data_IF_720446299122
#
_entry.id   IF_720446299122
#
_cell.length_a   1.000
_cell.length_b   1.000
_cell.length_c   1.000
_cell.angle_alpha   90.00
_cell.angle_beta   90.00
_cell.angle_gamma   90.00
#
_symmetry.space_group_name_H-M   'P 1'
#
loop_
_entity.id
_entity.type
_entity.pdbx_description
1 polymer ?
#
# COMPACT_ATOMS: atom_id res chain seq x y z
N UNK A 1 -13.90 2.18 -5.14
CA UNK A 1 -12.27 2.26 -4.54
C UNK A 1 -11.91 1.84 -5.67
N UNK A 2 -10.27 2.83 -5.64
CA UNK A 2 -9.30 2.43 -6.94
C UNK A 2 -8.38 1.15 -6.26
N UNK A 3 -8.51 0.53 -5.17
CA UNK A 3 -7.78 -0.76 -4.78
C UNK A 3 -8.32 -1.91 -5.27
N UNK A 4 -10.15 -2.34 -5.65
CA UNK A 4 -10.79 -2.97 -5.60
C UNK A 4 -10.94 -3.23 -6.81
N UNK A 5 -10.59 -1.77 -7.94
CA UNK A 5 -11.06 -2.08 -9.17
C UNK A 5 -9.88 -2.17 -9.70
N UNK A 6 -9.04 -2.16 -9.48
CA UNK A 6 -7.29 -2.68 -9.97
C UNK A 6 -7.16 -4.31 -9.81
N UNK A 7 -7.95 -4.91 -8.86
CA UNK A 7 -7.56 -6.35 -8.62
C UNK A 7 -9.09 -6.98 -9.30
N UNK A 8 -10.03 -5.76 -10.27
CA UNK A 8 -11.01 -6.33 -10.69
C UNK A 8 -12.05 -7.76 -10.01
N UNK A 9 -12.07 -7.41 -8.56
CA UNK A 9 -12.89 -7.93 -7.63
C UNK A 9 -12.73 -7.69 -6.00
N UNK A 10 -12.94 -7.58 -5.13
CA UNK A 10 -13.40 -7.61 -3.69
C UNK A 10 -12.44 -9.44 -3.38
N UNK A 11 -11.68 -9.13 -2.21
CA UNK A 11 -11.08 -10.05 -1.83
C UNK A 11 -12.49 -11.15 -0.79
N UNK A 12 -12.19 -11.90 -0.52
CA UNK A 12 -13.69 -13.11 -0.23
C UNK A 12 -13.28 -13.66 1.18
N UNK A 13 -12.26 -13.61 1.85
CA UNK A 13 -11.79 -13.82 3.12
C UNK A 13 -11.39 -12.78 4.29
N UNK A 14 -9.57 -12.41 3.72
CA UNK A 14 -9.82 -11.37 4.87
C UNK A 14 -8.75 -10.06 4.00
N UNK A 15 -8.95 -8.72 4.59
CA UNK A 15 -7.48 -7.95 3.89
C UNK A 15 -7.43 -7.38 5.25
N UNK A 16 -5.74 -7.47 5.38
CA UNK A 16 -5.04 -7.18 6.19
C UNK A 16 -4.52 -5.99 6.30
N UNK A 17 -4.69 -5.42 7.49
CA UNK A 17 -4.51 -3.94 7.76
C UNK A 17 -3.73 -3.64 8.81
N UNK A 18 -3.04 -2.61 8.53
CA UNK A 18 -2.25 -1.87 10.01
C UNK A 18 -2.90 -1.19 10.81
N UNK A 19 -2.73 -0.73 12.44
CA UNK A 19 -3.22 -0.02 13.18
C UNK A 19 -3.70 1.28 12.64
N UNK A 20 -4.41 1.24 11.52
CA UNK A 20 -5.00 2.67 10.68
C UNK A 20 -5.66 2.93 11.77
N UNK A 21 -5.18 4.80 12.24
CA UNK A 21 -6.18 5.59 13.20
C UNK A 21 -7.40 5.84 12.51
N UNK A 22 -8.00 6.06 11.28
CA UNK A 22 -9.02 6.26 10.83
C UNK A 22 -10.02 4.82 10.87
N UNK A 23 -9.69 3.76 10.80
CA UNK A 23 -10.58 2.64 11.20
C UNK A 23 -10.43 2.23 12.37
N UNK A 24 -9.55 1.95 13.55
CA UNK A 24 -9.51 1.40 14.58
C UNK A 24 -9.36 2.58 15.38
N UNK A 25 -10.66 3.05 16.21
CA UNK A 25 -10.69 3.90 17.17
C UNK A 25 -10.04 3.58 18.73
N UNK A 26 -9.85 2.16 18.89
CA UNK A 26 -8.45 1.45 19.84
C UNK A 26 -8.23 0.29 19.49
N UNK A 27 -7.11 0.26 19.56
CA UNK A 27 -5.93 -1.14 19.98
C UNK A 27 -6.61 -1.78 21.45
N UNK A 28 -6.88 -3.04 21.32
CA UNK A 28 -6.94 -3.59 22.48
C UNK A 28 -6.20 -4.46 22.62
N UNK A 29 -6.33 -5.74 23.90
CA UNK A 29 -4.88 -6.93 23.84
C UNK A 29 -5.38 -7.64 22.68
N UNK A 30 -3.90 -8.28 22.53
CA UNK A 30 -3.30 -8.95 21.47
C UNK A 30 -4.14 -8.49 20.19
N UNK A 31 -4.65 -9.03 19.48
CA UNK A 31 -5.41 -8.70 18.03
C UNK A 31 -6.46 -7.74 17.83
N UNK A 32 -6.92 -7.84 19.07
CA UNK A 32 -8.37 -7.20 18.79
C UNK A 32 -8.70 -5.36 19.01
N UNK A 33 -9.39 -5.18 18.00
CA UNK A 33 -9.44 -3.55 17.70
C UNK A 33 -11.08 -3.26 18.07
N UNK A 34 -10.87 -1.58 18.58
CA UNK A 34 -12.32 -1.16 18.59
C UNK A 34 -12.17 -0.63 17.44
N UNK A 35 -13.54 -0.75 16.11
CA UNK A 35 -13.25 -0.29 15.07
C UNK A 35 -14.36 0.82 15.07
N UNK A 36 -14.25 1.95 14.37
CA UNK A 36 -14.91 3.00 13.60
C UNK A 36 -16.21 2.56 13.09
N UNK A 37 -17.49 3.07 13.22
CA UNK A 37 -18.79 2.98 12.59
C UNK A 37 -18.68 2.58 10.95
N UNK A 38 -18.03 4.03 10.69
CA UNK A 38 -17.58 4.43 9.12
C UNK A 38 -16.93 3.19 8.36
N UNK A 39 -16.31 2.67 9.48
CA UNK A 39 -15.52 1.52 9.04
C UNK A 39 -15.75 0.01 8.79
N UNK A 40 -16.98 -0.70 9.84
CA UNK A 40 -17.85 -1.33 9.93
C UNK A 40 -18.52 -1.20 8.54
N UNK A 41 -19.37 -0.04 8.67
CA UNK A 41 -20.33 -0.09 7.38
C UNK A 41 -19.42 -0.20 6.27
N UNK A 42 -18.30 0.72 6.00
CA UNK A 42 -17.47 0.21 4.92
C UNK A 42 -17.06 -1.32 4.80
N UNK A 43 -16.77 -2.13 5.54
CA UNK A 43 -16.28 -3.68 5.15
C UNK A 43 -17.95 -4.29 5.07
N UNK A 44 -18.70 -3.92 5.77
CA UNK A 44 -19.95 -4.54 5.26
C UNK A 44 -20.62 -4.24 3.89
N UNK A 45 -20.36 -3.10 3.52
CA UNK A 45 -20.78 -2.87 1.86
C UNK A 45 -19.82 -4.00 1.12
N UNK A 46 -18.36 -3.71 1.05
CA UNK A 46 -17.93 -4.64 0.15
C UNK A 46 -17.95 -6.32 0.87
N UNK A 47 -18.38 -6.41 1.88
CA UNK A 47 -18.36 -8.32 2.27
C UNK A 47 -17.15 -9.00 2.61
N UNK A 48 -16.23 -8.30 3.43
CA UNK A 48 -14.38 -8.78 3.80
C UNK A 48 -14.75 -8.50 5.29
N UNK A 49 -13.86 -9.40 5.77
CA UNK A 49 -13.26 -9.40 6.94
C UNK A 49 -11.93 -8.53 7.51
N UNK A 50 -12.02 -7.88 8.35
CA UNK A 50 -10.65 -7.06 8.97
C UNK A 50 -9.35 -7.68 9.54
N UNK A 51 -8.48 -8.41 8.99
CA UNK A 51 -7.21 -8.64 9.83
C UNK A 51 -6.35 -7.30 10.31
N UNK A 52 -6.69 -7.69 11.64
CA UNK A 52 -5.31 -6.76 12.00
C UNK A 52 -3.88 -7.29 12.36
N UNK A 53 -2.87 -6.67 12.01
CA UNK A 53 -1.53 -6.91 12.82
C UNK A 53 -1.29 -6.98 13.82
N UNK A 54 -0.34 -8.13 14.72
CA UNK A 54 -0.13 -7.79 16.37
C UNK A 54 0.53 -6.29 16.24
N UNK A 55 0.50 -5.35 17.56
CA UNK A 55 1.07 -4.30 17.13
C UNK A 55 2.86 -5.03 17.71
N UNK A 56 4.06 -3.74 17.26
CA UNK A 56 5.12 -4.21 18.37
C UNK A 56 6.08 -5.05 17.21
N UNK A 57 7.22 -5.69 17.50
CA UNK A 57 7.94 -5.84 16.90
C UNK A 57 7.93 -7.74 16.23
N UNK A 58 7.16 -8.21 17.44
CA UNK A 58 6.56 -9.22 17.57
C UNK A 58 5.22 -9.58 15.64
N UNK A 59 4.58 -8.59 15.61
CA UNK A 59 3.71 -8.66 14.93
C UNK A 59 4.61 -7.85 13.33
N UNK A 60 5.61 -7.10 13.26
CA UNK A 60 6.84 -6.90 11.76
C UNK A 60 7.16 -7.76 10.59
N UNK A 61 6.90 -9.16 11.35
CA UNK A 61 7.58 -10.02 10.09
C UNK A 61 5.67 -10.51 9.71
N UNK A 62 5.44 -10.37 10.04
CA UNK A 62 3.61 -10.83 9.50
C UNK A 62 3.36 -10.28 8.19
N UNK A 63 4.02 -8.75 8.48
CA UNK A 63 3.99 -8.00 7.15
C UNK A 63 5.53 -8.19 5.97
N UNK A 64 6.48 -9.10 6.81
CA UNK A 64 7.71 -9.39 5.85
C UNK A 64 8.22 -8.88 4.49
N UNK A 65 6.96 -8.78 3.89
CA UNK A 65 7.20 -8.95 2.21
C UNK A 65 7.54 -7.11 1.52
N UNK A 66 6.32 -6.50 2.39
CA UNK A 66 5.82 -5.36 1.61
C UNK A 66 6.87 -3.99 1.86
N UNK A 67 7.71 -4.21 2.99
CA UNK A 67 8.26 -2.97 3.39
C UNK A 67 10.24 -3.32 2.53
N UNK A 68 10.33 -4.24 2.57
CA UNK A 68 11.63 -4.21 1.74
C UNK A 68 11.18 -4.14 0.03
N UNK A 69 10.51 -4.86 -0.24
CA UNK A 69 9.74 -4.43 -2.04
C UNK A 69 9.76 -2.75 -2.00
N UNK A 70 8.85 -2.03 -0.99
CA UNK A 70 9.11 -0.83 -0.98
C UNK A 70 10.16 -0.35 -1.41
N UNK A 71 10.99 -0.31 -0.20
CA UNK A 71 12.67 0.06 -0.54
C UNK A 71 12.74 -0.16 -1.53
N UNK A 72 12.76 -0.97 -2.42
CA UNK A 72 13.79 -1.72 -3.69
C UNK A 72 12.73 -0.94 -4.38
N UNK A 73 11.85 -0.70 -4.69
CA UNK A 73 10.76 0.37 -5.60
C UNK A 73 11.45 1.53 -5.95
N UNK A 74 11.63 2.00 -4.51
CA UNK A 74 11.82 3.31 -4.39
C UNK A 74 13.85 3.60 -4.75
N UNK A 75 14.70 2.57 -4.61
CA UNK A 75 15.95 2.74 -5.22
C UNK A 75 15.94 2.67 -6.54
N UNK A 76 15.02 1.90 -7.34
CA UNK A 76 15.20 1.18 -8.42
C UNK A 76 14.60 2.46 -9.48
N UNK A 77 13.43 2.92 -9.17
CA UNK A 77 12.47 3.83 -10.28
C UNK A 77 12.68 5.22 -9.26
N UNK A 78 12.82 5.39 -8.31
CA UNK A 78 12.48 6.56 -7.76
C UNK A 78 13.44 7.18 -7.60
N UNK A 79 15.10 6.98 -7.92
CA UNK A 79 16.30 7.58 -7.86
C UNK A 79 17.09 7.77 -9.46
N UNK A 80 17.51 8.90 -10.04
CA UNK A 80 17.68 10.11 -9.06
C UNK A 80 15.87 10.74 -8.94
N UNK A 81 15.81 11.31 -8.33
CA UNK A 81 14.63 12.13 -7.81
C UNK A 81 13.82 12.38 -9.33
N UNK A 82 12.71 12.00 -9.54
CA UNK A 82 11.91 12.54 -11.18
C UNK A 82 11.53 13.98 -10.71
N UNK A 83 11.39 14.66 -11.71
CA UNK A 83 11.18 16.30 -11.76
C UNK A 83 10.35 15.96 -13.05
N UNK A 84 9.02 16.38 -12.31
CA UNK A 84 7.57 16.68 -13.28
C UNK A 84 6.68 17.92 -13.13
N UNK A 85 5.78 18.27 -14.28
CA UNK A 85 5.04 18.74 -13.84
C UNK A 85 3.31 19.21 -13.54
N UNK A 86 3.40 17.80 -13.54
CA UNK A 86 2.09 17.26 -12.65
C UNK A 86 2.19 16.09 -11.55
N UNK A 87 0.73 15.84 -11.16
CA UNK A 87 0.88 14.37 -10.42
C UNK A 87 0.48 13.49 -11.42
N UNK A 88 0.08 13.77 -12.51
CA UNK A 88 -0.62 12.64 -13.61
C UNK A 88 0.68 12.25 -14.61
N UNK A 89 1.49 13.56 -14.69
CA UNK A 89 2.83 13.03 -15.02
C UNK A 89 3.66 11.88 -14.12
N UNK A 90 3.80 12.28 -13.18
CA UNK A 90 4.40 11.36 -11.80
C UNK A 90 3.50 9.88 -12.61
N UNK A 91 2.51 9.92 -12.01
CA UNK A 91 1.61 8.71 -11.80
C UNK A 91 1.79 7.50 -13.27
N UNK A 92 2.30 8.10 -14.49
CA UNK A 92 2.13 7.64 -15.91
C UNK A 92 3.62 6.72 -16.07
N UNK A 93 4.50 6.90 -15.63
CA UNK A 93 5.60 6.21 -15.20
C UNK A 93 5.58 4.61 -14.01
N UNK A 94 4.88 5.57 -12.84
CA UNK A 94 5.04 4.94 -11.94
C UNK A 94 3.82 3.50 -12.28
N UNK A 95 2.79 3.59 -12.98
CA UNK A 95 1.76 2.61 -12.75
C UNK A 95 2.53 1.67 -14.22
N UNK A 96 3.49 2.13 -15.07
CA UNK A 96 3.74 0.69 -15.81
C UNK A 96 5.00 0.16 -15.22
N UNK A 97 5.33 1.13 -14.28
CA UNK A 97 6.78 0.18 -13.38
C UNK A 97 6.32 -0.30 -12.17
N UNK A 98 4.81 -0.26 -11.60
CA UNK A 98 4.39 -1.07 -11.24
C UNK A 98 3.67 -2.26 -11.84
N UNK A 99 3.48 -1.97 -13.19
CA UNK A 99 2.70 -3.36 -14.06
C UNK A 99 3.74 -4.03 -14.20
N UNK A 100 5.10 -3.44 -14.33
CA UNK A 100 6.30 -4.54 -14.31
C UNK A 100 7.13 -5.14 -13.10
N UNK A 101 7.02 -4.87 -12.25
CA UNK A 101 7.15 -5.15 -10.93
C UNK A 101 6.13 -6.47 -10.43
N UNK A 102 5.30 -6.13 -11.05
CA UNK A 102 4.17 -7.21 -10.52
C UNK A 102 3.95 -8.46 -11.27
N UNK A 103 4.33 -8.40 -12.86
CA UNK A 103 4.71 -9.31 -13.68
C UNK A 103 6.51 -9.90 -13.38
N UNK A 104 7.03 -9.55 -12.36
CA UNK A 104 8.34 -9.85 -11.99
C UNK A 104 8.39 -11.47 -11.27
N UNK A 105 8.71 -12.08 -11.41
CA UNK A 105 9.25 -13.29 -10.90
C UNK A 105 10.87 -13.35 -9.67
N UNK A 106 10.48 -13.96 -9.08
CA UNK A 106 11.61 -14.44 -8.26
C UNK A 106 11.95 -15.17 -7.41
N UNK A 107 12.02 -16.20 -8.29
CA UNK A 107 12.97 -17.34 -7.87
C UNK A 107 11.78 -18.25 -8.40
N UNK A 108 11.34 -19.34 -8.12
CA UNK A 108 10.23 -20.33 -8.11
C UNK A 108 8.79 -19.97 -7.73
N UNK A 109 8.82 -18.82 -7.16
CA UNK A 109 7.50 -18.34 -6.05
C UNK A 109 7.41 -16.99 -7.08
N UNK A 110 6.21 -17.03 -7.45
CA UNK A 110 5.58 -15.62 -8.14
C UNK A 110 4.84 -14.85 -6.56
N UNK A 111 6.09 -13.91 -5.99
CA UNK A 111 5.62 -12.95 -5.04
C UNK A 111 5.03 -12.39 -5.71
N UNK A 112 3.33 -12.16 -5.64
CA UNK A 112 2.61 -11.73 -6.52
C UNK A 112 2.51 -10.19 -5.15
N UNK A 113 2.74 -9.31 -5.28
CA UNK A 113 2.44 -8.06 -4.18
C UNK A 113 1.00 -7.79 -4.63
N UNK A 114 0.48 -7.99 -5.42
CA UNK A 114 -1.18 -7.85 -5.44
C UNK A 114 -1.92 -7.54 -4.46
N UNK A 115 -1.55 -8.86 -2.84
CA UNK A 115 -2.33 -8.35 -1.72
C UNK A 115 -1.84 -7.53 -0.79
N UNK A 116 -0.80 -6.76 -1.13
CA UNK A 116 -0.66 -5.89 -0.24
C UNK A 116 0.42 -4.37 -0.86
N UNK A 117 -0.59 -4.04 -1.93
CA UNK A 117 0.26 -2.73 -2.49
C UNK A 117 -0.06 -1.28 -1.63
N UNK A 118 0.45 -1.06 -0.60
CA UNK A 118 0.74 0.16 -0.13
C UNK A 118 1.65 1.14 -1.01
N UNK A 119 0.56 2.07 -1.48
CA UNK A 119 1.61 3.23 -2.60
C UNK A 119 3.05 3.34 -2.53
N UNK A 120 3.28 2.77 -3.30
CA UNK A 120 5.02 2.90 -2.71
C UNK A 120 5.41 4.26 -3.05
N UNK A 121 5.84 4.69 -1.84
CA UNK A 121 5.77 6.07 -1.77
C UNK A 121 7.11 6.85 -2.60
N UNK A 122 6.86 7.57 -3.55
CA UNK A 122 7.79 8.12 -4.53
C UNK A 122 7.77 9.69 -4.44
N UNK A 123 8.57 10.39 -4.30
CA UNK A 123 9.01 11.53 -3.77
C UNK A 123 9.41 11.99 -4.98
N UNK A 124 8.49 13.46 -5.59
CA UNK A 124 9.35 14.12 -7.48
C UNK A 124 9.33 15.64 -6.55
N UNK A 125 9.93 16.34 -7.67
CA UNK A 125 9.88 17.49 -7.81
C UNK A 125 9.08 17.98 -8.79
N UNK A 126 8.50 19.32 -8.70
CA UNK A 126 8.05 19.96 -9.67
C UNK A 126 8.95 20.90 -10.06
N UNK A 127 8.70 20.95 -11.62
CA UNK A 127 9.70 21.32 -12.49
C UNK A 127 9.95 23.12 -11.93
N UNK A 128 8.35 23.51 -12.34
CA UNK A 128 8.20 24.42 -11.86
C UNK A 128 7.80 26.07 -10.56
N UNK A 129 8.19 24.55 -9.31
CA UNK A 129 8.23 24.86 -8.15
C UNK A 129 9.39 23.92 -7.20
N UNK A 130 10.79 25.00 -7.18
CA UNK A 130 11.66 24.27 -6.45
C UNK A 130 11.45 24.20 -5.30
N UNK A 131 10.11 24.83 -4.56
CA UNK A 131 10.34 24.45 -3.05
C UNK A 131 9.61 23.15 -2.92
N UNK A 132 9.90 22.52 -2.03
CA UNK A 132 9.50 21.16 -1.07
C UNK A 132 9.23 20.03 -2.16
N UNK A 133 9.73 19.06 -2.09
CA UNK A 133 9.27 17.71 -2.62
C UNK A 133 8.09 17.15 -1.77
N UNK A 134 7.13 16.74 -2.95
CA UNK A 134 5.57 16.02 -2.63
C UNK A 134 5.97 14.64 -2.87
N UNK A 135 4.98 13.84 -1.79
CA UNK A 135 5.72 12.63 -1.91
C UNK A 135 3.79 11.71 -1.91
N UNK A 136 3.71 11.10 -3.18
CA UNK A 136 2.75 10.14 -3.31
C UNK A 136 3.44 8.58 -2.51
#
# INVERSE_FOLDING_TARGET
MYGFERLGRVPVDKVRYDNLNSAVKQVLFGRSRQENERWIAFRSHYGYESWYCQPGHEGSHERGGVEGEGGRFRRNHCVPMPVVDSIEELNTPLEATDDADDARRVGNRAISARTGRSRRHCCARYRLNHSTPHCL
#
